data_IF_029093918034
#
_entry.id   IF_029093918034
#
_cell.length_a   1.000
_cell.length_b   1.000
_cell.length_c   1.000
_cell.angle_alpha   90.00
_cell.angle_beta   90.00
_cell.angle_gamma   90.00
#
_symmetry.space_group_name_H-M   'P 1'
#
loop_
_entity.id
_entity.type
_entity.pdbx_description
1 polymer ?
#
# COMPACT_ATOMS: atom_id res chain seq x y z
N UNK A 1 -11.56 20.27 -33.37
CA UNK A 1 -12.65 19.05 -32.51
C UNK A 1 -11.68 17.97 -31.59
N UNK A 2 -11.25 18.36 -30.53
CA UNK A 2 -10.43 17.34 -29.76
C UNK A 2 -11.58 16.60 -28.83
N UNK A 3 -11.12 14.92 -28.77
CA UNK A 3 -11.98 13.88 -28.30
C UNK A 3 -12.10 14.11 -26.74
N UNK A 4 -13.59 14.26 -26.62
CA UNK A 4 -13.87 14.37 -24.54
C UNK A 4 -12.83 13.28 -24.27
N UNK A 5 -12.09 12.77 -23.12
CA UNK A 5 -12.46 11.83 -22.21
C UNK A 5 -13.05 11.48 -21.27
N UNK A 6 -13.73 10.35 -21.73
CA UNK A 6 -14.46 9.86 -21.21
C UNK A 6 -13.92 9.21 -19.99
N UNK A 7 -14.58 10.01 -18.77
CA UNK A 7 -14.00 9.46 -17.61
C UNK A 7 -14.50 8.29 -17.13
N UNK A 8 -14.26 7.14 -16.99
CA UNK A 8 -15.38 6.28 -16.35
C UNK A 8 -15.68 6.25 -14.61
N UNK A 9 -17.12 6.43 -14.79
CA UNK A 9 -17.44 7.20 -13.19
C UNK A 9 -17.36 5.89 -12.25
N UNK A 10 -17.19 5.88 -10.99
CA UNK A 10 -17.21 4.99 -9.96
C UNK A 10 -18.49 5.06 -9.29
N UNK A 11 -19.19 4.66 -8.70
CA UNK A 11 -20.61 4.89 -7.77
C UNK A 11 -20.25 3.20 -6.56
N UNK A 12 -21.01 3.86 -5.63
CA UNK A 12 -21.15 2.96 -4.88
C UNK A 12 -22.73 2.55 -4.52
N UNK A 13 -23.45 1.74 -4.87
CA UNK A 13 -24.99 1.33 -4.12
C UNK A 13 -24.57 0.50 -3.26
N UNK A 14 -26.02 0.81 -2.37
CA UNK A 14 -25.94 -0.07 -0.85
C UNK A 14 -27.28 -0.53 -0.95
N UNK A 15 -27.39 -1.59 -0.45
CA UNK A 15 -28.25 -2.13 -0.22
C UNK A 15 -28.78 -2.42 1.55
N UNK A 16 -29.03 -2.09 2.04
CA UNK A 16 -29.06 -1.73 4.05
C UNK A 16 -29.82 -3.59 4.43
N UNK A 17 -30.46 -3.46 3.49
CA UNK A 17 -32.55 -4.24 3.69
C UNK A 17 -32.81 -5.35 2.57
N UNK A 18 -32.75 -6.62 3.03
CA UNK A 18 -32.92 -7.60 1.84
C UNK A 18 -34.23 -7.23 1.35
N UNK A 19 -35.49 -6.94 1.91
CA UNK A 19 -36.71 -6.54 0.79
C UNK A 19 -36.12 -5.47 -0.10
N UNK A 20 -35.39 -4.09 0.14
CA UNK A 20 -34.82 -3.12 -0.69
C UNK A 20 -34.13 -3.59 -1.47
N UNK A 21 -33.23 -4.59 -1.50
CA UNK A 21 -32.52 -5.63 -2.22
C UNK A 21 -33.22 -6.15 -3.67
N UNK A 22 -34.80 -7.13 -2.79
CA UNK A 22 -35.55 -7.94 -3.85
C UNK A 22 -36.38 -7.12 -4.82
N UNK A 23 -36.81 -5.54 -3.98
CA UNK A 23 -37.83 -4.88 -5.08
C UNK A 23 -36.17 -4.47 -6.38
N UNK A 24 -35.57 -3.90 -6.30
CA UNK A 24 -34.27 -3.63 -7.00
C UNK A 24 -33.52 -4.61 -8.01
N UNK A 25 -33.91 -6.23 -7.50
CA UNK A 25 -33.68 -7.23 -8.16
C UNK A 25 -34.23 -7.12 -8.89
N UNK A 26 -35.52 -7.34 -8.71
CA UNK A 26 -37.06 -8.10 -9.35
C UNK A 26 -37.51 -7.21 -10.12
N UNK A 27 -36.87 -5.15 -10.11
CA UNK A 27 -37.44 -4.64 -11.27
C UNK A 27 -36.76 -4.42 -12.20
N UNK A 28 -35.18 -4.40 -11.86
CA UNK A 28 -34.29 -4.14 -13.14
C UNK A 28 -33.17 -4.47 -12.98
N UNK A 29 -32.01 -5.40 -11.51
CA UNK A 29 -31.07 -5.61 -11.37
C UNK A 29 -30.92 -7.23 -12.31
N UNK A 30 -31.73 -7.55 -11.95
CA UNK A 30 -31.98 -9.37 -12.79
C UNK A 30 -31.53 -9.08 -13.94
N UNK A 31 -32.45 -8.31 -15.20
CA UNK A 31 -32.57 -8.02 -16.05
C UNK A 31 -31.09 -7.08 -16.51
N UNK A 32 -30.30 -7.07 -15.74
CA UNK A 32 -28.56 -6.15 -16.09
C UNK A 32 -29.08 -4.67 -16.29
N UNK A 33 -30.26 -4.40 -15.24
CA UNK A 33 -30.29 -2.60 -15.22
C UNK A 33 -30.04 -2.01 -13.74
N UNK A 34 -29.97 -0.94 -14.03
CA UNK A 34 -29.14 -0.28 -12.53
C UNK A 34 -29.11 1.00 -12.30
N UNK A 35 -30.80 1.27 -11.68
CA UNK A 35 -31.26 3.13 -11.60
C UNK A 35 -30.17 3.55 -10.51
N UNK A 36 -29.44 5.14 -10.52
CA UNK A 36 -28.35 5.30 -10.08
C UNK A 36 -29.25 7.04 -9.99
N UNK A 37 -29.80 7.27 -8.62
CA UNK A 37 -30.37 8.39 -8.03
C UNK A 37 -29.37 9.71 -7.72
N UNK A 38 -27.73 9.45 -8.06
CA UNK A 38 -27.12 10.10 -7.55
C UNK A 38 -25.90 10.27 -8.70
N UNK A 39 -25.55 11.33 -9.50
CA UNK A 39 -24.40 11.64 -10.20
C UNK A 39 -25.00 12.75 -11.27
N UNK A 40 -24.04 13.31 -11.93
CA UNK A 40 -24.24 14.15 -12.95
C UNK A 40 -23.08 13.23 -14.07
N UNK A 41 -24.14 12.29 -14.54
CA UNK A 41 -23.32 11.30 -15.76
C UNK A 41 -24.29 11.49 -17.41
N UNK A 42 -23.22 12.06 -18.29
CA UNK A 42 -23.98 11.80 -19.65
C UNK A 42 -24.13 10.54 -20.27
N UNK A 43 -24.88 10.61 -21.48
CA UNK A 43 -25.26 9.57 -21.76
C UNK A 43 -24.31 8.58 -22.74
N UNK A 44 -24.15 7.09 -22.99
CA UNK A 44 -22.82 6.24 -23.20
C UNK A 44 -21.62 6.10 -22.61
N UNK A 45 -21.49 7.49 -21.50
CA UNK A 45 -21.05 7.05 -20.21
C UNK A 45 -20.53 5.81 -19.53
N UNK A 46 -19.31 4.96 -19.81
CA UNK A 46 -18.96 4.18 -18.92
C UNK A 46 -19.19 4.03 -17.35
N UNK A 47 -19.64 3.10 -16.70
CA UNK A 47 -19.47 2.97 -15.01
C UNK A 47 -19.04 2.14 -14.41
N UNK A 48 -18.52 2.09 -13.14
CA UNK A 48 -18.25 1.34 -12.35
C UNK A 48 -19.63 1.33 -11.22
N UNK A 49 -19.81 0.11 -11.14
CA UNK A 49 -20.95 0.14 -9.98
C UNK A 49 -20.30 -0.87 -8.95
N UNK A 50 -19.57 -0.52 -7.43
CA UNK A 50 -19.94 -1.02 -6.45
C UNK A 50 -21.00 -1.71 -5.93
N UNK A 51 -21.62 -2.67 -5.47
CA UNK A 51 -22.69 -3.19 -5.50
C UNK A 51 -22.48 -3.30 -3.35
N UNK A 52 -22.91 -3.32 -2.68
CA UNK A 52 -22.92 -3.73 -1.71
C UNK A 52 -24.15 -3.96 -0.73
N UNK A 53 -24.21 -5.77 -1.33
CA UNK A 53 -25.50 -6.38 -0.83
C UNK A 53 -25.46 -6.68 0.99
N UNK A 54 -27.30 -6.79 1.07
CA UNK A 54 -27.74 -7.00 2.44
C UNK A 54 -26.73 -8.28 3.19
N UNK A 55 -26.34 -9.38 2.49
CA UNK A 55 -25.18 -10.34 3.30
C UNK A 55 -23.94 -10.01 3.23
N UNK A 56 -23.51 -8.52 3.09
CA UNK A 56 -22.41 -7.94 3.35
C UNK A 56 -21.23 -8.59 2.07
N UNK A 57 -21.79 -9.41 1.28
CA UNK A 57 -21.10 -9.19 -0.17
C UNK A 57 -21.26 -8.26 -0.65
N UNK A 58 -19.30 -7.96 -1.80
CA UNK A 58 -19.47 -6.58 -2.30
C UNK A 58 -19.21 -7.21 -3.93
N UNK A 59 -19.90 -6.56 -4.78
CA UNK A 59 -19.68 -7.06 -6.19
C UNK A 59 -19.02 -5.80 -6.83
N UNK A 60 -18.90 -5.75 -8.03
CA UNK A 60 -18.10 -4.85 -9.06
C UNK A 60 -18.95 -5.28 -10.21
N UNK A 61 -19.64 -4.31 -10.69
CA UNK A 61 -20.02 -4.80 -11.93
C UNK A 61 -19.56 -2.91 -12.59
N UNK A 62 -20.15 -3.57 -14.05
CA UNK A 62 -19.25 -2.52 -14.88
C UNK A 62 -20.64 -2.33 -15.82
N UNK A 63 -20.73 -0.93 -16.43
CA UNK A 63 -21.89 -1.04 -17.44
C UNK A 63 -21.84 0.48 -18.39
N UNK A 64 -22.32 1.05 -18.69
CA UNK A 64 -22.96 2.12 -19.59
C UNK A 64 -24.37 2.79 -19.46
N UNK A 65 -24.35 4.21 -19.40
CA UNK A 65 -25.23 4.82 -19.34
C UNK A 65 -26.03 4.63 -20.57
N UNK A 66 -27.61 4.21 -20.40
CA UNK A 66 -27.95 4.30 -21.81
C UNK A 66 -29.37 5.37 -22.03
N UNK A 67 -29.74 6.10 -20.52
CA UNK A 67 -30.86 6.92 -20.32
C UNK A 67 -30.52 7.66 -19.23
N UNK A 68 -31.96 8.75 -19.58
CA UNK A 68 -31.56 9.94 -18.65
C UNK A 68 -33.21 9.99 -18.03
N UNK A 69 -33.63 9.33 -16.98
CA UNK A 69 -35.10 9.13 -16.76
C UNK A 69 -35.15 10.47 -15.48
N UNK A 70 -35.86 11.65 -16.72
CA UNK A 70 -36.36 12.56 -16.13
C UNK A 70 -37.94 12.49 -15.74
N UNK A 71 -38.06 12.92 -13.89
CA UNK A 71 -39.17 12.88 -13.23
C UNK A 71 -40.39 12.05 -12.94
N UNK A 72 -39.83 11.44 -11.72
CA UNK A 72 -40.96 10.63 -11.28
C UNK A 72 -40.47 11.16 -9.72
N UNK A 73 -41.38 10.48 -8.82
CA UNK A 73 -41.26 10.61 -7.04
C UNK A 73 -40.14 10.42 -6.83
N UNK A 74 -38.78 11.33 -6.98
CA UNK A 74 -38.00 11.21 -6.29
C UNK A 74 -36.34 11.96 -7.57
N UNK A 75 -36.52 12.53 -8.34
CA UNK A 75 -35.78 13.51 -8.84
C UNK A 75 -35.75 12.92 -10.34
N UNK A 76 -34.74 12.85 -10.92
CA UNK A 76 -33.88 12.68 -12.28
C UNK A 76 -32.70 11.71 -11.85
N UNK A 77 -32.99 10.51 -12.38
CA UNK A 77 -32.24 9.33 -12.36
C UNK A 77 -31.50 8.70 -13.88
N UNK A 78 -30.40 8.02 -14.05
CA UNK A 78 -29.64 7.71 -14.67
C UNK A 78 -29.83 6.09 -15.13
N UNK A 79 -30.59 5.63 -15.97
CA UNK A 79 -30.32 4.56 -16.06
C UNK A 79 -28.86 3.45 -17.17
N UNK A 80 -28.92 2.55 -16.01
CA UNK A 80 -27.65 2.20 -16.58
C UNK A 80 -27.53 0.50 -16.80
N UNK A 81 -27.08 0.64 -18.12
CA UNK A 81 -27.13 -1.47 -18.67
C UNK A 81 -25.67 -1.70 -18.10
N UNK A 82 -26.00 -2.71 -17.34
CA UNK A 82 -24.67 -3.57 -16.82
C UNK A 82 -24.24 -4.26 -17.78
N UNK A 83 -23.39 -4.77 -18.00
CA UNK A 83 -22.52 -5.83 -18.71
C UNK A 83 -22.88 -6.99 -17.79
N UNK A 84 -22.85 -8.25 -18.53
CA UNK A 84 -23.47 -9.87 -18.78
C UNK A 84 -22.79 -10.15 -17.34
N UNK A 85 -23.26 -9.82 -16.29
CA UNK A 85 -22.48 -10.96 -15.13
C UNK A 85 -22.37 -12.56 -15.50
N UNK A 86 -20.84 -12.60 -14.43
CA UNK A 86 -20.02 -13.81 -14.63
C UNK A 86 -20.84 -14.34 -14.35
N UNK A 87 -20.77 -16.53 -13.94
CA UNK A 87 -21.26 -17.29 -13.24
C UNK A 87 -21.40 -17.11 -11.69
N UNK A 88 -20.25 -16.19 -11.74
CA UNK A 88 -19.99 -15.99 -10.29
C UNK A 88 -20.27 -14.70 -9.49
N UNK A 89 -20.84 -13.63 -10.68
CA UNK A 89 -21.89 -12.35 -9.77
C UNK A 89 -23.40 -13.26 -9.84
N UNK A 90 -23.64 -14.01 -10.79
CA UNK A 90 -25.37 -14.26 -10.57
C UNK A 90 -25.25 -15.47 -9.72
N UNK A 91 -24.61 -15.72 -9.10
CA UNK A 91 -24.30 -17.06 -7.89
C UNK A 91 -24.47 -15.86 -6.55
N UNK A 92 -23.53 -14.70 -6.32
CA UNK A 92 -23.72 -14.16 -5.66
C UNK A 92 -25.54 -13.33 -5.59
N UNK A 93 -25.50 -13.01 -6.06
CA UNK A 93 -26.49 -12.11 -6.73
C UNK A 93 -28.19 -13.11 -5.93
N UNK A 94 -27.80 -14.37 -6.68
CA UNK A 94 -28.89 -15.35 -6.51
C UNK A 94 -29.13 -15.76 -4.60
N UNK A 95 -27.53 -16.13 -4.38
CA UNK A 95 -27.30 -16.56 -2.87
C UNK A 95 -28.07 -15.45 -2.20
N UNK A 96 -28.33 -14.45 -2.55
CA UNK A 96 -29.27 -13.15 -1.78
C UNK A 96 -29.96 -13.27 -1.42
N UNK A 97 -30.85 -13.80 -2.63
CA UNK A 97 -33.01 -14.03 -2.26
C UNK A 97 -32.56 -15.13 -1.73
N UNK A 98 -31.86 -16.55 -1.34
CA UNK A 98 -32.70 -17.98 -1.37
C UNK A 98 -32.40 -17.98 0.49
N UNK A 99 -31.43 -17.30 1.10
CA UNK A 99 -30.73 -17.53 2.15
C UNK A 99 -32.25 -16.94 2.96
N UNK A 100 -32.52 -17.46 4.14
CA UNK A 100 -33.49 -17.18 5.16
C UNK A 100 -32.38 -16.37 6.55
N UNK A 101 -32.89 -14.89 6.12
CA UNK A 101 -32.06 -14.29 7.37
C UNK A 101 -31.62 -14.97 8.55
N UNK A 102 -30.48 -15.83 8.73
CA UNK A 102 -30.00 -16.00 9.72
C UNK A 102 -29.48 -17.42 10.00
N UNK A 103 -28.92 -18.04 8.78
CA UNK A 103 -28.00 -19.23 9.33
C UNK A 103 -26.98 -19.19 7.72
N UNK A 104 -25.48 -18.82 8.61
CA UNK A 104 -24.81 -18.93 7.07
C UNK A 104 -24.56 -20.49 6.91
N UNK A 105 -24.48 -20.48 5.63
CA UNK A 105 -24.63 -22.04 4.90
C UNK A 105 -23.07 -22.43 5.08
N UNK A 106 -23.14 -23.76 5.66
CA UNK A 106 -22.18 -24.82 6.23
C UNK A 106 -21.28 -24.45 4.52
N UNK A 107 -20.27 -24.07 4.88
CA UNK A 107 -18.39 -24.22 4.19
C UNK A 107 -18.26 -25.56 3.70
N UNK A 108 -17.49 -25.84 2.26
CA UNK A 108 -17.37 -27.03 2.37
C UNK A 108 -16.38 -27.46 3.14
N UNK A 109 -16.63 -28.88 4.17
CA UNK A 109 -15.87 -29.23 5.35
C UNK A 109 -14.28 -28.82 5.31
N UNK A 110 -14.18 -28.33 6.34
CA UNK A 110 -12.94 -27.60 6.12
C UNK A 110 -11.98 -28.53 6.38
N UNK A 111 -10.82 -29.10 5.42
CA UNK A 111 -9.63 -29.20 5.85
C UNK A 111 -8.90 -28.13 6.90
N UNK A 112 -8.35 -28.49 7.73
CA UNK A 112 -8.27 -27.54 9.00
C UNK A 112 -8.04 -26.70 8.54
N UNK A 113 -8.79 -25.50 8.97
CA UNK A 113 -8.23 -23.88 8.83
C UNK A 113 -6.83 -23.69 8.76
N UNK A 114 -6.37 -23.52 7.60
CA UNK A 114 -4.29 -23.57 7.56
C UNK A 114 -4.37 -22.18 8.43
N UNK A 115 -4.05 -22.66 10.07
CA UNK A 115 -3.61 -21.30 10.49
C UNK A 115 -2.17 -21.00 10.24
N UNK A 116 -2.12 -19.82 9.70
CA UNK A 116 -0.77 -18.84 9.18
C UNK A 116 0.02 -18.89 10.26
N UNK A 117 1.04 -19.31 9.87
CA UNK A 117 2.34 -19.87 10.33
C UNK A 117 3.47 -18.71 10.77
N UNK A 118 3.72 -17.83 11.66
CA UNK A 118 4.41 -16.95 12.37
C UNK A 118 5.48 -17.00 12.73
N UNK A 119 6.79 -16.73 12.50
CA UNK A 119 8.25 -16.50 12.86
C UNK A 119 8.37 -15.29 13.63
N UNK A 120 7.82 -15.64 15.17
CA UNK A 120 8.26 -14.37 15.72
C UNK A 120 9.96 -14.12 16.22
N UNK A 121 10.35 -13.30 15.73
CA UNK A 121 11.90 -13.07 16.44
C UNK A 121 12.21 -11.67 17.02
N UNK A 122 12.59 -11.83 18.48
CA UNK A 122 12.83 -10.92 18.83
C UNK A 122 13.33 -11.34 20.81
N UNK A 123 14.59 -10.46 20.81
CA UNK A 123 15.85 -10.67 21.74
C UNK A 123 14.92 -10.91 22.93
N UNK A 124 13.60 -9.67 23.15
CA UNK A 124 12.71 -9.57 24.74
C UNK A 124 12.17 -10.49 24.51
N UNK A 125 12.17 -11.16 25.95
CA UNK A 125 11.47 -12.36 26.20
C UNK A 125 9.93 -11.51 26.59
N UNK A 126 9.64 -10.56 27.07
CA UNK A 126 8.72 -10.19 27.23
C UNK A 126 7.37 -9.43 26.01
N UNK A 127 8.63 -8.67 24.91
CA UNK A 127 7.52 -8.76 23.88
C UNK A 127 7.45 -10.07 23.28
N UNK A 128 8.23 -11.33 22.63
CA UNK A 128 7.76 -11.79 22.30
C UNK A 128 6.42 -13.00 23.52
N UNK A 129 6.63 -12.81 24.05
CA UNK A 129 5.32 -13.08 25.35
C UNK A 129 3.81 -12.41 24.89
N UNK A 130 4.44 -10.81 24.97
CA UNK A 130 3.31 -10.21 24.44
C UNK A 130 2.19 -10.53 23.13
N UNK A 131 3.61 -10.21 21.90
CA UNK A 131 3.19 -10.42 20.54
C UNK A 131 2.49 -11.87 20.38
N UNK A 132 3.19 -12.69 20.77
CA UNK A 132 2.81 -14.42 20.36
C UNK A 132 1.67 -14.56 20.89
N UNK A 133 0.95 -14.13 22.38
CA UNK A 133 -0.35 -14.37 22.98
C UNK A 133 -1.78 -13.60 22.20
N UNK A 134 -1.13 -12.37 21.39
CA UNK A 134 -2.32 -11.54 20.44
C UNK A 134 -2.34 -12.27 19.33
N UNK A 135 -1.27 -12.78 18.69
CA UNK A 135 -0.83 -13.56 17.62
C UNK A 135 -1.84 -14.64 17.37
N UNK A 136 -1.70 -15.60 18.79
CA UNK A 136 -2.65 -16.71 18.94
C UNK A 136 -4.13 -16.53 19.07
N UNK A 137 -4.56 -15.50 19.93
CA UNK A 137 -5.55 -14.94 19.96
C UNK A 137 -6.68 -14.43 18.42
N UNK A 138 -5.46 -14.33 17.96
CA UNK A 138 -6.70 -14.24 16.16
C UNK A 138 -5.99 -15.53 15.13
N UNK A 139 -5.98 -16.52 15.83
CA UNK A 139 -5.92 -17.55 14.80
C UNK A 139 -4.53 -18.04 14.36
N UNK A 140 -3.37 -17.09 14.61
CA UNK A 140 -2.31 -17.57 13.74
C UNK A 140 -1.38 -18.71 14.50
N UNK A 141 -0.57 -19.39 13.70
CA UNK A 141 0.83 -20.53 15.07
C UNK A 141 1.97 -19.93 15.12
N UNK A 142 2.36 -19.55 15.88
CA UNK A 142 3.57 -19.04 16.29
C UNK A 142 4.54 -19.76 16.96
N UNK A 143 5.50 -19.75 15.75
CA UNK A 143 7.02 -20.02 16.50
C UNK A 143 7.96 -18.68 16.79
N UNK A 144 8.59 -19.29 17.98
CA UNK A 144 9.36 -17.61 18.70
C UNK A 144 11.09 -18.28 18.26
N UNK A 145 11.90 -17.26 18.01
CA UNK A 145 13.29 -17.30 18.16
C UNK A 145 13.83 -15.97 18.68
N UNK A 146 15.04 -16.05 19.67
CA UNK A 146 15.50 -15.12 20.54
C UNK A 146 16.27 -14.41 19.72
N UNK A 147 16.95 -14.47 18.47
CA UNK A 147 18.22 -14.03 17.63
C UNK A 147 18.29 -14.76 16.13
N UNK A 148 18.54 -14.07 15.34
CA UNK A 148 19.11 -14.08 13.34
C UNK A 148 19.30 -15.58 13.54
N UNK A 149 20.30 -16.56 14.56
CA UNK A 149 20.85 -17.71 13.90
C UNK A 149 19.62 -18.51 14.32
N UNK A 150 19.10 -18.70 15.78
CA UNK A 150 17.84 -19.44 15.66
C UNK A 150 16.96 -18.99 14.96
N UNK A 151 16.54 -17.62 14.25
CA UNK A 151 15.45 -17.80 13.27
C UNK A 151 15.52 -18.56 11.77
N UNK A 152 16.68 -18.21 11.19
CA UNK A 152 17.32 -18.69 10.61
C UNK A 152 16.84 -20.77 10.17
N UNK A 153 17.52 -20.96 11.35
CA UNK A 153 17.17 -22.23 11.45
C UNK A 153 15.54 -22.89 11.64
N UNK A 154 15.17 -21.87 12.61
CA UNK A 154 13.80 -22.25 12.60
C UNK A 154 12.91 -22.03 11.02
N UNK A 155 13.00 -21.29 10.45
CA UNK A 155 12.50 -20.92 9.17
C UNK A 155 12.56 -21.67 8.01
N UNK A 156 13.91 -22.92 8.21
CA UNK A 156 14.49 -23.91 7.20
C UNK A 156 13.42 -25.07 7.99
N UNK A 157 13.13 -24.78 9.04
CA UNK A 157 12.50 -26.70 9.62
C UNK A 157 10.66 -25.95 9.82
N UNK A 158 10.21 -24.96 9.81
CA UNK A 158 9.10 -24.79 10.42
C UNK A 158 8.46 -24.22 9.32
N UNK A 159 8.49 -23.80 7.89
CA UNK A 159 8.50 -23.24 6.72
C UNK A 159 7.42 -22.27 7.22
N UNK A 160 7.94 -21.44 7.95
CA UNK A 160 6.79 -19.92 8.44
C UNK A 160 6.07 -19.24 7.04
N UNK A 161 4.78 -18.93 6.89
CA UNK A 161 4.45 -17.90 5.79
C UNK A 161 4.65 -16.45 5.71
N UNK A 162 4.86 -16.36 7.18
CA UNK A 162 5.67 -14.64 7.35
C UNK A 162 6.57 -14.65 8.59
N UNK A 163 7.72 -13.91 8.45
CA UNK A 163 8.77 -13.74 9.45
C UNK A 163 8.36 -12.22 10.46
N UNK A 164 8.32 -12.07 11.46
CA UNK A 164 8.06 -10.45 12.24
C UNK A 164 9.44 -10.81 13.00
N UNK A 165 10.32 -9.69 12.66
CA UNK A 165 11.82 -10.21 13.35
C UNK A 165 12.19 -8.75 14.13
N UNK A 166 12.62 -8.27 15.02
CA UNK A 166 13.51 -7.56 15.61
C UNK A 166 14.64 -7.22 14.20
N UNK A 167 15.55 -5.61 14.45
CA UNK A 167 16.65 -5.51 14.04
C UNK A 167 17.84 -5.62 14.91
N UNK A 168 17.89 -5.58 15.95
CA UNK A 168 18.79 -5.10 16.83
C UNK A 168 19.08 -6.34 18.25
N UNK A 169 19.50 -7.30 17.77
CA UNK A 169 19.51 -8.49 18.29
C UNK A 169 21.22 -9.04 18.35
N UNK A 170 21.31 -9.75 19.45
CA UNK A 170 22.39 -10.23 19.79
C UNK A 170 22.80 -11.83 19.10
N UNK A 171 24.39 -12.29 18.79
CA UNK A 171 24.77 -13.22 17.51
C UNK A 171 24.32 -12.75 16.53
N UNK A 172 23.45 -12.69 15.86
CA UNK A 172 22.58 -12.22 14.33
C UNK A 172 21.50 -11.40 14.54
N UNK A 173 22.04 -10.37 13.94
CA UNK A 173 20.83 -9.13 13.78
C UNK A 173 20.20 -9.60 12.65
N UNK A 174 18.77 -8.75 12.55
CA UNK A 174 17.44 -8.15 11.56
C UNK A 174 18.04 -8.43 10.45
N UNK A 175 19.11 -7.07 9.79
CA UNK A 175 19.53 -7.61 8.29
C UNK A 175 20.30 -8.89 7.90
N UNK A 176 21.42 -9.15 8.76
CA UNK A 176 22.14 -10.50 8.37
C UNK A 176 21.02 -11.30 8.22
N UNK A 177 19.87 -11.36 8.59
CA UNK A 177 18.80 -12.80 8.78
C UNK A 177 18.01 -12.20 7.69
N UNK A 178 17.64 -11.06 7.18
CA UNK A 178 17.12 -10.91 5.89
C UNK A 178 18.01 -11.13 4.59
N UNK A 179 19.15 -10.82 4.90
CA UNK A 179 19.92 -11.12 3.82
C UNK A 179 20.45 -12.39 3.48
N UNK A 180 20.48 -13.13 4.36
CA UNK A 180 20.32 -14.74 4.18
C UNK A 180 19.11 -15.10 3.99
N UNK A 181 17.63 -14.98 3.96
CA UNK A 181 16.40 -15.36 3.45
C UNK A 181 16.71 -15.18 2.03
N UNK A 182 17.42 -13.55 1.63
CA UNK A 182 16.89 -13.60 0.37
C UNK A 182 17.77 -14.29 -0.19
N UNK A 183 19.01 -14.70 -0.02
CA UNK A 183 20.30 -15.13 -0.63
C UNK A 183 19.83 -16.86 -1.19
N UNK A 184 18.44 -17.70 -0.16
CA UNK A 184 18.25 -18.69 -0.03
C UNK A 184 16.69 -19.02 -0.97
N UNK A 185 17.10 -19.70 -2.30
CA UNK A 185 15.84 -19.82 -3.00
C UNK A 185 14.47 -20.26 -2.16
N UNK A 186 14.73 -21.32 -1.33
CA UNK A 186 13.49 -21.64 -0.93
C UNK A 186 12.91 -20.58 0.03
N UNK A 187 13.32 -19.85 0.40
CA UNK A 187 13.41 -18.46 1.60
C UNK A 187 13.02 -17.13 1.21
N UNK A 188 13.46 -16.75 -0.39
CA UNK A 188 13.88 -15.63 -0.35
C UNK A 188 12.18 -14.85 -1.17
N UNK A 189 11.20 -16.06 -1.43
CA UNK A 189 9.93 -15.44 -1.57
C UNK A 189 8.95 -15.13 -0.15
N UNK A 190 9.53 -15.38 1.26
CA UNK A 190 8.88 -15.50 2.27
C UNK A 190 8.85 -14.03 3.03
N UNK A 191 7.45 -13.23 3.17
CA UNK A 191 6.99 -12.05 3.69
C UNK A 191 8.48 -11.92 5.60
N UNK A 192 8.66 -10.85 4.54
CA UNK A 192 9.87 -10.16 6.19
C UNK A 192 9.00 -8.94 6.74
N UNK A 193 8.85 -8.59 8.08
CA UNK A 193 7.85 -7.59 8.39
C UNK A 193 9.18 -7.06 9.22
N UNK A 194 9.67 -6.15 9.59
CA UNK A 194 10.70 -5.78 10.93
C UNK A 194 9.60 -4.87 11.77
N UNK A 195 9.62 -5.16 13.14
CA UNK A 195 9.12 -4.68 14.71
C UNK A 195 9.77 -4.19 14.85
N UNK A 196 10.72 -2.96 15.24
CA UNK A 196 11.75 -2.82 15.71
C UNK A 196 12.11 -1.21 16.56
N UNK A 197 12.51 -0.68 17.38
CA UNK A 197 12.64 0.27 18.27
C UNK A 197 13.43 1.14 17.31
N UNK A 198 14.21 0.94 16.31
CA UNK A 198 15.17 1.69 15.25
C UNK A 198 13.83 3.01 14.37
N UNK A 199 14.34 4.27 14.70
CA UNK A 199 13.56 5.11 14.23
C UNK A 199 14.14 6.12 13.44
N UNK A 200 15.42 5.53 12.95
CA UNK A 200 15.80 6.35 12.06
C UNK A 200 15.92 5.58 10.72
N UNK A 201 16.05 6.72 9.98
CA UNK A 201 15.46 6.43 8.50
C UNK A 201 16.37 5.81 7.50
N UNK A 202 17.73 6.10 8.24
CA UNK A 202 18.65 5.25 7.43
C UNK A 202 18.91 3.71 7.43
N UNK A 203 18.46 3.13 8.56
CA UNK A 203 17.92 1.74 8.91
C UNK A 203 16.42 1.33 8.51
N UNK A 204 16.01 2.95 7.99
CA UNK A 204 14.48 2.03 7.29
C UNK A 204 14.60 2.07 5.69
N UNK A 205 15.64 3.11 4.75
CA UNK A 205 16.02 2.80 3.33
C UNK A 205 16.93 1.86 3.45
N UNK A 206 17.39 1.16 4.23
CA UNK A 206 18.48 -0.50 4.52
C UNK A 206 17.29 -1.75 4.42
N UNK A 207 16.24 -1.82 4.83
CA UNK A 207 15.19 -2.26 5.00
C UNK A 207 14.84 -2.58 3.18
N UNK A 208 14.05 -1.65 2.67
CA UNK A 208 13.49 -1.03 1.59
C UNK A 208 14.68 -1.94 0.14
N UNK A 209 15.73 -1.50 0.68
CA UNK A 209 16.79 -2.24 -0.22
C UNK A 209 17.26 -3.84 -0.62
N UNK A 210 17.05 -4.34 1.10
CA UNK A 210 17.17 -6.08 1.00
C UNK A 210 15.69 -6.53 0.83
N UNK A 211 14.41 -5.76 0.20
CA UNK A 211 13.06 -6.14 0.07
C UNK A 211 12.65 -6.44 1.48
N UNK A 212 12.60 -5.70 2.36
CA UNK A 212 11.66 -6.02 3.66
C UNK A 212 10.19 -5.45 3.06
N UNK A 213 9.19 -6.45 3.05
CA UNK A 213 7.83 -6.41 2.51
C UNK A 213 7.01 -5.11 3.96
N UNK A 214 7.50 -5.35 5.11
CA UNK A 214 7.13 -4.11 5.72
C UNK A 214 7.83 -3.56 6.97
N UNK A 215 7.98 -2.19 7.68
CA UNK A 215 8.48 -1.78 8.65
C UNK A 215 7.32 -0.88 9.98
N UNK A 216 7.62 -2.04 11.15
CA UNK A 216 6.98 -1.21 12.00
C UNK A 216 7.30 -0.98 12.78
N UNK A 217 7.27 0.21 13.96
CA UNK A 217 7.83 0.67 15.23
C UNK A 217 6.99 -0.46 16.06
N UNK A 218 8.06 -0.58 17.19
CA UNK A 218 7.85 -1.68 18.51
C UNK A 218 6.75 -0.85 19.58
N UNK A 219 6.65 0.19 19.08
CA UNK A 219 5.31 1.52 19.64
C UNK A 219 3.91 0.88 19.07
N UNK A 220 3.45 0.62 17.88
CA UNK A 220 2.47 0.13 17.45
C UNK A 220 1.80 -1.08 18.69
N UNK A 221 0.48 -0.85 18.45
CA UNK A 221 -0.49 -1.86 19.27
C UNK A 221 -0.22 -2.99 18.52
N UNK A 222 -0.74 -4.29 19.27
CA UNK A 222 -0.28 -5.64 18.85
C UNK A 222 -1.52 -5.51 17.44
N UNK A 223 -2.84 -5.33 17.74
CA UNK A 223 -3.80 -5.31 16.85
C UNK A 223 -3.21 -4.34 15.35
N UNK A 224 -3.25 -3.73 15.26
CA UNK A 224 -2.28 -2.95 14.33
C UNK A 224 -1.36 -3.24 13.44
N UNK A 225 -0.46 -3.94 14.55
CA UNK A 225 0.68 -5.07 14.13
C UNK A 225 0.24 -6.18 12.79
N UNK A 226 -0.76 -6.75 13.43
CA UNK A 226 -1.58 -7.72 13.46
C UNK A 226 -2.16 -7.35 11.91
N UNK A 227 -2.85 -6.58 12.16
CA UNK A 227 -3.94 -5.60 10.84
C UNK A 227 -2.64 -6.04 9.83
N UNK A 228 -1.43 -5.26 9.75
CA UNK A 228 -0.43 -5.21 8.69
C UNK A 228 -0.10 -6.22 8.13
N UNK A 229 0.31 -7.59 8.92
CA UNK A 229 0.75 -8.44 8.81
C UNK A 229 -0.37 -9.08 7.92
N UNK A 230 -1.80 -9.54 8.16
CA UNK A 230 -2.71 -9.58 7.26
C UNK A 230 -2.40 -9.08 5.79
N UNK A 231 -2.10 -7.34 5.64
CA UNK A 231 -1.93 -7.17 4.66
C UNK A 231 -1.20 -7.52 3.70
N UNK A 232 0.36 -7.53 4.39
CA UNK A 232 1.27 -8.43 3.60
C UNK A 232 1.21 -10.03 3.10
N UNK A 233 0.75 -10.68 4.03
CA UNK A 233 0.32 -11.78 3.85
C UNK A 233 -0.71 -12.16 2.31
N UNK A 234 -1.53 -10.63 2.54
CA UNK A 234 -2.61 -10.88 1.52
C UNK A 234 -1.88 -10.51 -0.12
N UNK A 235 -1.07 -9.67 0.09
CA UNK A 235 -0.19 -9.49 -1.48
C UNK A 235 0.66 -9.89 -1.77
N UNK A 236 1.32 -10.87 -0.83
CA UNK A 236 2.22 -12.54 -1.28
C UNK A 236 1.46 -13.17 -1.79
N UNK A 237 -0.20 -13.52 -1.55
CA UNK A 237 -0.92 -14.10 -1.85
C UNK A 237 -1.73 -14.20 -3.32
N UNK A 238 -1.32 -13.32 -3.78
CA UNK A 238 -2.03 -12.44 -5.45
C UNK A 238 -1.37 -13.57 -6.48
N UNK A 239 -1.64 -13.51 -7.63
CA UNK A 239 -1.19 -14.06 -8.81
C UNK A 239 0.28 -12.98 -9.13
N UNK A 240 1.30 -13.81 -9.29
CA UNK A 240 2.69 -13.22 -9.05
C UNK A 240 2.26 -12.90 -11.19
N UNK A 241 2.50 -11.25 -11.03
CA UNK A 241 2.78 -10.88 -12.23
C UNK A 241 4.43 -11.02 -12.19
N UNK A 242 4.75 -12.38 -13.55
CA UNK A 242 5.78 -12.82 -13.81
C UNK A 242 6.22 -11.32 -15.15
N UNK A 243 7.49 -11.00 -14.34
CA UNK A 243 8.18 -9.78 -15.10
C UNK A 243 8.60 -8.42 -14.58
N UNK A 244 9.44 -8.93 -13.21
CA UNK A 244 10.50 -8.26 -13.13
C UNK A 244 11.89 -8.85 -12.31
N UNK A 245 12.95 -9.41 -13.33
CA UNK A 245 14.37 -9.17 -13.05
C UNK A 245 14.92 -7.96 -12.06
N UNK A 246 14.99 -7.67 -11.05
CA UNK A 246 15.69 -6.69 -10.35
C UNK A 246 14.58 -6.47 -9.02
N UNK A 247 15.09 -6.55 -7.98
CA UNK A 247 15.02 -5.71 -6.69
C UNK A 247 15.68 -4.13 -7.05
N UNK A 248 14.65 -3.22 -7.09
CA UNK A 248 15.20 -2.08 -7.66
C UNK A 248 14.39 -1.07 -7.94
N UNK A 249 13.32 -0.98 -6.92
CA UNK A 249 12.54 0.43 -6.72
C UNK A 249 12.51 0.53 -5.26
N UNK A 250 12.93 1.86 -4.81
CA UNK A 250 13.20 2.72 -3.62
C UNK A 250 11.57 2.76 -3.85
N UNK A 251 10.54 2.89 -3.46
CA UNK A 251 9.33 3.09 -2.69
C UNK A 251 9.06 3.48 -1.31
N UNK A 252 8.37 4.29 -1.21
CA UNK A 252 7.85 4.55 0.26
C UNK A 252 6.70 5.67 0.37
N UNK A 253 6.54 5.68 1.66
CA UNK A 253 5.68 6.75 2.38
C UNK A 253 6.61 7.99 3.04
N UNK A 254 6.50 8.92 2.69
CA UNK A 254 6.88 10.25 3.91
C UNK A 254 7.19 10.03 5.24
N UNK A 255 6.01 10.13 5.59
CA UNK A 255 5.33 9.61 6.86
C UNK A 255 6.42 8.73 7.91
N UNK A 256 6.87 7.94 7.13
CA UNK A 256 7.87 6.82 7.80
C UNK A 256 8.90 6.88 6.86
N UNK A 257 9.69 8.16 6.12
CA UNK A 257 11.29 8.22 5.79
C UNK A 257 11.05 9.38 5.76
N UNK A 258 11.60 10.19 6.16
CA UNK A 258 11.71 11.34 5.48
C UNK A 258 12.36 11.61 4.56
N UNK A 259 12.20 12.52 3.56
CA UNK A 259 13.04 12.87 2.22
C UNK A 259 14.17 13.14 2.32
N UNK A 260 14.53 14.21 3.54
CA UNK A 260 16.17 14.61 3.59
C UNK A 260 17.24 12.78 3.77
N UNK A 261 16.25 12.05 3.90
CA UNK A 261 17.45 11.02 4.52
C UNK A 261 16.91 9.95 3.15
N UNK A 262 16.47 9.62 1.78
CA UNK A 262 16.07 9.23 1.05
C UNK A 262 16.89 9.95 0.08
N UNK A 263 17.08 11.59 -0.20
CA UNK A 263 18.15 11.47 -0.68
C UNK A 263 19.68 11.72 -0.53
N UNK A 264 20.16 11.75 0.90
CA UNK A 264 20.97 11.24 1.32
C UNK A 264 21.39 9.61 1.26
N UNK A 265 20.55 8.82 1.03
CA UNK A 265 20.68 7.85 0.73
C UNK A 265 21.33 7.31 -1.08
N UNK A 266 20.50 8.10 -1.92
CA UNK A 266 20.61 8.15 -2.80
C UNK A 266 21.97 9.01 -3.48
N UNK A 267 22.60 9.61 -2.82
CA UNK A 267 23.94 10.81 -2.47
C UNK A 267 25.11 9.13 -2.57
N UNK A 268 24.84 9.05 -0.95
CA UNK A 268 25.53 8.01 -0.62
C UNK A 268 26.03 6.77 -1.48
N UNK A 269 24.82 6.10 -2.13
CA UNK A 269 24.58 5.40 -3.42
C UNK A 269 25.43 5.20 -4.41
N UNK A 270 25.63 6.60 -4.96
CA UNK A 270 25.67 7.23 -6.24
C UNK A 270 24.61 6.92 -7.00
N UNK A 271 23.75 6.88 -6.70
CA UNK A 271 22.55 6.31 -7.63
C UNK A 271 22.01 7.06 -9.15
N UNK A 272 21.63 6.79 -10.05
CA UNK A 272 21.43 7.23 -11.44
C UNK A 272 19.97 7.24 -11.65
N UNK A 273 18.91 8.11 -11.74
CA UNK A 273 17.33 7.70 -12.09
C UNK A 273 16.57 8.74 -11.70
N UNK A 274 14.99 8.80 -11.49
CA UNK A 274 14.63 9.55 -11.07
C UNK A 274 14.12 9.22 -9.82
N UNK A 275 14.00 10.36 -8.79
CA UNK A 275 12.93 10.33 -7.76
C UNK A 275 11.40 11.12 -7.89
N UNK A 276 10.73 9.86 -7.54
CA UNK A 276 9.64 11.00 -7.79
C UNK A 276 8.87 10.94 -6.83
N UNK A 277 8.35 12.41 -6.24
CA UNK A 277 7.93 12.70 -4.64
C UNK A 277 6.56 13.48 -5.15
N UNK A 278 5.60 12.74 -4.45
CA UNK A 278 4.19 13.27 -4.53
C UNK A 278 3.55 13.76 -3.06
N UNK A 279 2.96 14.81 -3.01
CA UNK A 279 1.61 14.80 -1.85
C UNK A 279 0.05 14.53 -2.61
N UNK A 280 -0.46 15.41 -1.81
CA UNK A 280 -2.19 15.24 -1.89
C UNK A 280 -2.63 16.29 -3.02
N UNK A 281 -1.59 17.98 -3.31
CA UNK A 281 -1.89 18.51 -4.02
C UNK A 281 -0.72 18.82 -4.90
N UNK A 282 0.72 18.05 -4.91
CA UNK A 282 1.71 18.56 -5.53
C UNK A 282 2.78 17.41 -5.87
N UNK A 283 3.39 17.51 -6.61
CA UNK A 283 4.38 16.28 -6.92
C UNK A 283 5.48 17.43 -7.86
N UNK A 284 7.23 16.41 -7.47
CA UNK A 284 8.24 16.57 -7.68
C UNK A 284 8.74 15.81 -8.90
N UNK A 285 9.53 16.07 -9.62
CA UNK A 285 10.47 14.66 -9.95
C UNK A 285 12.15 15.10 -9.63
N UNK A 286 12.59 14.49 -9.03
CA UNK A 286 14.58 14.98 -9.04
C UNK A 286 15.37 13.94 -9.59
N UNK A 287 15.89 14.44 -10.71
CA UNK A 287 16.95 13.64 -11.46
C UNK A 287 18.14 13.72 -11.21
N UNK A 288 18.76 12.53 -10.87
CA UNK A 288 19.73 12.18 -9.93
C UNK A 288 20.58 11.51 -11.60
N UNK A 289 22.17 11.79 -11.21
CA UNK A 289 23.15 11.15 -11.77
C UNK A 289 24.57 11.35 -10.99
N UNK A 290 24.82 10.16 -11.16
CA UNK A 290 25.77 9.68 -10.22
C UNK A 290 25.68 10.02 -8.01
N UNK A 291 24.62 9.91 -8.25
CA UNK A 291 24.03 10.16 -6.26
C UNK A 291 23.68 12.23 -6.50
N UNK A 292 24.02 12.58 -7.75
CA UNK A 292 24.02 14.13 -7.11
C UNK A 292 22.35 14.40 -8.23
N UNK A 293 21.79 15.46 -7.77
CA UNK A 293 20.70 16.05 -8.49
C UNK A 293 21.30 17.15 -9.31
N UNK A 294 20.50 16.95 -10.84
CA UNK A 294 21.28 17.26 -12.31
C UNK A 294 20.15 18.07 -12.64
N UNK A 295 18.51 17.38 -12.13
CA UNK A 295 17.51 18.29 -13.01
C UNK A 295 16.24 18.47 -11.88
N UNK A 296 15.33 19.36 -11.87
CA UNK A 296 14.34 19.22 -10.93
C UNK A 296 13.41 19.65 -11.82
N UNK A 297 12.18 18.78 -12.31
CA UNK A 297 10.97 18.68 -12.82
C UNK A 297 9.52 19.38 -11.90
N UNK A 298 8.64 20.39 -12.71
CA UNK A 298 7.38 20.60 -11.49
C UNK A 298 8.15 21.50 -10.47
N UNK A 299 8.25 22.89 -10.71
CA UNK A 299 8.74 23.39 -9.28
C UNK A 299 7.80 24.52 -8.49
N UNK A 300 6.41 24.09 -9.43
CA UNK A 300 5.60 24.24 -8.54
C UNK A 300 4.97 25.76 -8.55
N UNK A 301 5.33 26.33 -7.71
CA UNK A 301 5.00 27.86 -7.54
C UNK A 301 6.54 28.44 -7.30
N UNK A 302 7.62 27.68 -7.19
CA UNK A 302 8.45 28.40 -6.73
C UNK A 302 9.67 28.94 -7.86
N UNK A 303 10.30 29.97 -7.85
CA UNK A 303 10.83 30.49 -8.67
C UNK A 303 12.52 29.81 -9.58
N UNK A 304 12.92 28.80 -8.35
CA UNK A 304 14.28 28.17 -8.50
C UNK A 304 14.36 26.46 -8.19
N UNK A 305 15.20 25.61 -8.55
CA UNK A 305 14.94 24.25 -8.23
C UNK A 305 15.44 24.31 -7.11
N UNK A 306 16.40 25.57 -6.05
CA UNK A 306 16.67 25.26 -4.28
C UNK A 306 15.51 25.74 -3.91
N UNK A 307 14.72 26.54 -4.03
CA UNK A 307 13.35 26.92 -3.33
C UNK A 307 12.78 26.24 -2.94
N UNK A 308 12.39 24.68 -4.72
CA UNK A 308 11.41 23.83 -4.93
C UNK A 308 12.18 22.71 -3.79
N UNK A 309 13.22 22.47 -3.61
CA UNK A 309 14.42 21.37 -3.01
C UNK A 309 13.63 21.93 -1.08
N UNK A 310 14.14 22.57 -1.17
CA UNK A 310 13.59 23.44 0.96
C UNK A 310 12.04 23.14 0.75
N UNK A 311 11.25 23.73 0.16
CA UNK A 311 9.88 23.49 0.18
C UNK A 311 9.73 21.53 0.34
N UNK A 312 10.00 20.82 -0.58
CA UNK A 312 9.47 19.37 -0.33
C UNK A 312 10.44 18.91 0.23
N UNK A 313 11.38 19.27 1.07
CA UNK A 313 11.90 18.89 2.25
C UNK A 313 11.12 19.24 3.42
N UNK A 314 10.03 20.33 3.59
CA UNK A 314 9.45 20.47 4.91
C UNK A 314 8.07 19.63 4.32
N UNK A 315 7.99 18.48 3.63
CA UNK A 315 7.03 17.85 3.29
C UNK A 315 6.91 16.83 4.69
N UNK A 316 5.85 16.33 4.98
CA UNK A 316 5.78 15.03 6.31
C UNK A 316 5.26 14.49 5.77
N UNK A 317 3.81 14.68 4.84
CA UNK A 317 3.50 13.70 4.34
C UNK A 317 3.16 13.01 3.09
N UNK A 318 3.14 12.19 2.26
CA UNK A 318 3.11 11.90 0.98
C UNK A 318 3.76 10.89 -0.04
N UNK A 319 4.16 10.45 -0.65
CA UNK A 319 4.98 9.15 -1.60
C UNK A 319 6.32 9.50 -2.38
N UNK A 320 6.83 8.49 -2.18
CA UNK A 320 8.05 8.65 -3.10
C UNK A 320 8.37 7.22 -3.87
N UNK A 321 9.20 7.42 -5.01
CA UNK A 321 9.34 6.50 -5.89
C UNK A 321 10.75 6.92 -6.28
N UNK A 322 11.41 5.76 -6.47
CA UNK A 322 13.19 5.84 -7.51
C UNK A 322 12.86 5.19 -8.16
N UNK A 323 12.83 5.07 -9.82
CA UNK A 323 13.33 4.48 -11.10
C UNK A 323 14.97 4.89 -11.39
N UNK A 324 15.54 3.75 -11.18
CA UNK A 324 16.90 3.65 -11.72
C UNK A 324 16.57 3.59 -13.48
N UNK A 325 17.11 4.74 -14.12
CA UNK A 325 16.92 5.25 -15.74
C UNK A 325 18.31 5.55 -15.33
N UNK A 326 18.80 5.60 -16.94
CA UNK A 326 20.54 5.97 -17.25
C UNK A 326 19.85 7.39 -17.88
N UNK A 327 20.48 8.34 -16.83
CA UNK A 327 20.27 9.70 -16.78
C UNK A 327 22.03 10.08 -17.07
N UNK A 328 22.58 11.04 -18.28
CA UNK A 328 23.81 11.66 -18.52
C UNK A 328 24.06 12.60 -17.50
N UNK A 329 25.20 12.85 -16.95
CA UNK A 329 25.55 13.50 -16.22
C UNK A 329 25.37 14.77 -17.08
N UNK A 330 25.35 16.55 -16.19
CA UNK A 330 25.29 17.42 -17.24
C UNK A 330 26.32 17.78 -17.95
N UNK A 331 26.64 18.40 -19.28
CA UNK A 331 27.51 18.56 -19.56
C UNK A 331 28.67 19.76 -18.93
N UNK A 332 27.58 20.49 -18.67
CA UNK A 332 27.77 22.08 -18.16
C UNK A 332 26.28 22.37 -17.05
N UNK A 333 25.97 22.79 -16.09
CA UNK A 333 24.57 22.73 -14.94
C UNK A 333 25.24 22.75 -13.74
N UNK A 334 24.42 23.76 -12.69
CA UNK A 334 24.51 23.64 -10.92
C UNK A 334 24.04 22.22 -11.13
N UNK A 335 25.00 21.47 -10.06
CA UNK A 335 24.79 20.17 -9.28
C UNK A 335 24.24 20.83 -7.99
N UNK A 336 23.31 20.47 -7.47
CA UNK A 336 22.45 20.38 -6.31
C UNK A 336 23.67 19.50 -5.72
N UNK A 337 24.45 19.59 -4.62
CA UNK A 337 24.81 19.04 -3.32
C UNK A 337 23.76 18.63 -2.29
N UNK A 338 23.46 17.33 -1.98
CA UNK A 338 22.20 17.06 -1.24
C UNK A 338 22.94 17.73 0.34
N UNK A 339 24.15 17.37 0.51
CA UNK A 339 24.53 17.36 1.61
C UNK A 339 24.64 18.91 2.13
N UNK A 340 24.31 19.91 1.19
CA UNK A 340 24.46 21.68 1.19
C UNK A 340 23.33 21.99 1.64
N UNK A 341 22.33 21.34 0.45
CA UNK A 341 20.41 21.49 1.12
C UNK A 341 20.25 21.11 2.77
N UNK A 342 20.42 20.28 3.25
CA UNK A 342 20.47 19.12 4.05
C UNK A 342 20.88 20.53 5.70
N UNK A 343 21.94 21.05 5.51
CA UNK A 343 22.84 21.82 6.29
C UNK A 343 22.04 23.42 6.02
N UNK A 344 21.63 23.68 4.66
CA UNK A 344 20.83 24.71 4.91
C UNK A 344 19.40 24.68 5.04
N UNK A 345 18.95 23.42 5.41
CA UNK A 345 17.59 23.19 5.80
C UNK A 345 17.37 23.35 6.96
N UNK A 346 18.66 22.41 7.99
CA UNK A 346 18.66 22.78 9.03
C UNK A 346 18.75 24.40 10.03
N UNK A 347 20.01 24.68 8.97
CA UNK A 347 19.93 26.45 9.70
C UNK A 347 18.71 27.22 9.65
N UNK A 348 17.52 27.35 8.36
CA UNK A 348 16.36 27.63 8.40
C UNK A 348 15.28 27.17 9.36
N UNK A 349 15.35 26.34 10.08
CA UNK A 349 14.59 25.54 10.77
C UNK A 349 15.13 25.86 12.32
N UNK A 350 16.47 25.94 12.54
CA UNK A 350 16.96 26.28 13.88
C UNK A 350 16.52 28.04 14.39
N UNK A 351 16.89 28.86 12.86
CA UNK A 351 15.93 30.37 12.85
C UNK A 351 14.76 30.51 12.94
N UNK A 352 14.26 29.80 12.19
CA UNK A 352 12.52 29.90 12.61
C UNK A 352 11.66 29.67 14.06
N UNK A 353 12.59 28.30 15.01
CA UNK A 353 11.99 27.93 16.38
C UNK A 353 12.76 28.76 17.02
N UNK A 354 13.81 30.11 16.79
CA UNK A 354 14.31 31.26 17.71
C UNK A 354 13.57 32.50 17.55
N UNK A 355 12.73 32.43 16.40
CA UNK A 355 11.81 33.19 16.27
C UNK A 355 10.42 33.69 16.87
N UNK A 356 9.75 32.13 16.90
CA UNK A 356 8.65 31.74 17.76
C UNK A 356 8.54 31.49 19.14
N UNK A 357 9.98 32.09 19.48
CA UNK A 357 10.36 31.69 21.17
C UNK A 357 10.48 33.20 21.92
N UNK A 358 10.12 34.47 20.85
CA UNK A 358 10.49 35.70 20.99
C UNK A 358 9.34 36.14 21.09
#
# INVERSE_FOLDING_TARGET
MQPRRIRTATFTVRFDDIDAFLVEYSDRLRSGFLLLREGDLEPEQPVRVKLCLPSGALLYLSGAVIDVVSEGEGGPGFLIELTRYTPEQERVLEMCMTSPLGERPPEAAPAPARSVRVLLVDDSQAIRKQMRDSLLAEGFTVSVASNGLEAMSAALKEEPEVILTDVEMPVMDGWTLLRMIRARKKLAHLPVVFLTSLSDDMSRLQGYRLGVDEYLPKTLPPDMVIARLRGVLRRSSGPALEGSEGIKELRGGMQHVQLASVLSFLENERKTGELHVESDRDYAVLCFAEGRIVDVRNLGGCDNAEERMFELLSWREGQFEFRTLDIKPPESGVSLRVAFLLMEQARREDEASRDDAS
#
